data_IF_833009138642
#
_entry.id   IF_833009138642
#
_cell.length_a   1.000
_cell.length_b   1.000
_cell.length_c   1.000
_cell.angle_alpha   90.00
_cell.angle_beta   90.00
_cell.angle_gamma   90.00
#
_symmetry.space_group_name_H-M   'P 1'
#
loop_
_entity.id
_entity.type
_entity.pdbx_description
1 polymer ?
#
# COMPACT_ATOMS: atom_id res chain seq x y z
N UNK A 1 51.58 23.00 -5.94
CA UNK A 1 50.96 21.95 -6.50
C UNK A 1 50.26 20.83 -6.03
N UNK A 2 49.29 20.56 -5.49
CA UNK A 2 48.64 19.19 -5.19
C UNK A 2 48.72 18.02 -6.36
N UNK A 3 49.62 16.90 -6.51
CA UNK A 3 49.10 16.23 -7.78
C UNK A 3 47.68 15.82 -7.85
N UNK A 4 47.23 16.08 -9.17
CA UNK A 4 45.83 15.65 -9.14
C UNK A 4 45.34 14.34 -8.77
N UNK A 5 46.44 13.31 -8.68
CA UNK A 5 45.85 11.89 -8.20
C UNK A 5 45.13 12.54 -6.75
N UNK A 6 45.94 12.61 -6.02
CA UNK A 6 45.68 13.17 -4.70
C UNK A 6 44.43 13.96 -4.73
N UNK A 7 44.11 14.85 -5.11
CA UNK A 7 42.74 15.07 -5.40
C UNK A 7 41.60 13.89 -5.78
N UNK A 8 41.72 13.35 -6.55
CA UNK A 8 40.36 12.52 -7.34
C UNK A 8 40.40 11.47 -6.20
N UNK A 9 41.64 10.84 -5.24
CA UNK A 9 41.70 9.96 -4.22
C UNK A 9 40.72 10.61 -3.03
N UNK A 10 40.48 11.41 -2.69
CA UNK A 10 40.15 12.69 -1.83
C UNK A 10 38.87 12.67 -2.09
N UNK A 11 38.20 12.40 -3.25
CA UNK A 11 36.70 13.05 -3.98
C UNK A 11 36.21 11.15 -3.71
N UNK A 12 37.29 10.53 -4.50
CA UNK A 12 36.38 9.04 -4.24
C UNK A 12 36.58 8.77 -2.57
N UNK A 13 37.19 8.83 -1.53
CA UNK A 13 36.85 9.04 -0.28
C UNK A 13 35.78 9.31 0.28
N UNK A 14 35.16 10.47 -0.40
CA UNK A 14 34.37 11.41 0.26
C UNK A 14 32.71 10.94 -0.35
N UNK A 15 32.75 10.58 -1.57
CA UNK A 15 32.08 9.76 -1.92
C UNK A 15 31.88 8.49 -1.26
N UNK A 16 32.51 7.98 -1.16
CA UNK A 16 32.82 6.29 -0.54
C UNK A 16 32.00 6.41 1.34
N UNK A 17 32.29 7.82 2.21
CA UNK A 17 32.03 7.51 3.14
C UNK A 17 30.64 8.22 3.40
N UNK A 18 29.77 9.13 2.51
CA UNK A 18 28.84 9.44 2.81
C UNK A 18 27.81 8.93 1.60
N UNK A 19 28.26 7.49 1.65
CA UNK A 19 27.51 6.34 1.22
C UNK A 19 26.97 5.22 2.11
N UNK A 20 26.73 6.08 3.69
CA UNK A 20 25.85 5.27 4.54
C UNK A 20 24.59 5.34 5.10
N UNK A 21 23.97 4.91 5.32
CA UNK A 21 22.73 4.48 6.21
C UNK A 21 21.39 5.29 5.83
N UNK A 22 20.55 5.38 4.78
CA UNK A 22 18.92 5.19 5.04
C UNK A 22 18.24 4.65 6.28
N UNK A 23 18.56 5.82 7.39
CA UNK A 23 17.58 5.01 8.67
C UNK A 23 15.96 5.19 8.23
N UNK A 24 14.96 4.39 7.81
CA UNK A 24 13.73 4.35 7.53
C UNK A 24 13.53 4.24 9.72
N UNK A 25 13.32 5.18 9.73
CA UNK A 25 12.42 5.35 11.35
C UNK A 25 10.90 4.65 11.04
N UNK A 26 11.07 3.82 11.50
CA UNK A 26 9.34 2.92 11.91
C UNK A 26 8.76 3.84 13.16
N UNK A 27 8.07 4.86 12.73
CA UNK A 27 7.46 5.18 13.51
C UNK A 27 6.03 4.66 13.82
N UNK A 28 6.55 4.03 15.33
CA UNK A 28 5.17 2.53 15.81
C UNK A 28 4.38 3.82 15.79
N UNK A 29 2.93 3.22 15.38
CA UNK A 29 1.94 3.92 15.15
C UNK A 29 1.45 3.95 16.97
N UNK A 30 0.31 4.99 17.28
CA UNK A 30 -0.25 5.02 18.30
C UNK A 30 0.33 5.41 19.64
N UNK A 31 0.74 6.90 20.26
CA UNK A 31 0.09 7.54 21.03
C UNK A 31 -0.13 9.25 20.76
N UNK A 32 -1.04 9.22 20.21
CA UNK A 32 -1.80 10.76 20.45
C UNK A 32 -2.85 10.90 21.05
N UNK A 33 -2.50 11.83 21.93
CA UNK A 33 -3.48 12.18 23.39
C UNK A 33 -5.05 12.55 22.77
N UNK A 34 -5.83 10.92 23.27
CA UNK A 34 -7.06 10.55 22.98
C UNK A 34 -7.98 11.76 23.44
N UNK A 35 -8.32 12.91 22.86
CA UNK A 35 -9.59 13.43 23.13
C UNK A 35 -9.89 13.83 21.75
N UNK A 36 -10.90 13.72 21.43
CA UNK A 36 -12.18 14.05 20.49
C UNK A 36 -11.53 13.69 18.87
N UNK A 37 -11.08 12.41 18.66
CA UNK A 37 -11.19 12.01 17.66
C UNK A 37 -12.51 10.57 17.29
N UNK A 38 -13.21 11.01 16.20
CA UNK A 38 -14.13 9.91 15.87
C UNK A 38 -13.53 8.35 15.83
N UNK A 39 -13.46 7.43 17.33
CA UNK A 39 -13.37 6.37 17.09
C UNK A 39 -14.05 5.58 15.59
N UNK A 40 -12.75 5.29 14.65
CA UNK A 40 -13.51 4.30 13.39
C UNK A 40 -14.01 3.00 13.87
N UNK A 41 -15.10 2.41 14.11
CA UNK A 41 -15.44 1.40 14.36
C UNK A 41 -14.98 0.08 13.56
N UNK A 42 -14.54 0.67 12.10
CA UNK A 42 -13.79 -0.51 11.09
C UNK A 42 -11.98 -0.74 11.44
N UNK A 43 -11.64 0.33 12.88
CA UNK A 43 -10.70 0.08 13.02
C UNK A 43 -10.28 -0.46 14.47
N UNK A 44 -11.42 -0.87 14.98
CA UNK A 44 -11.86 -1.76 16.30
C UNK A 44 -11.35 -3.66 16.17
N UNK A 45 -11.50 -3.70 14.87
CA UNK A 45 -10.96 -5.27 14.25
C UNK A 45 -9.80 -4.71 13.85
N UNK A 46 -9.02 -4.69 14.53
CA UNK A 46 -7.39 -4.73 13.78
C UNK A 46 -7.24 -5.58 12.10
N UNK A 47 -7.42 -6.85 12.29
CA UNK A 47 -7.22 -7.27 10.74
C UNK A 47 -8.44 -6.57 9.70
N UNK A 48 -9.48 -6.31 10.04
CA UNK A 48 -10.51 -5.58 9.26
C UNK A 48 -9.90 -4.53 8.82
N UNK A 49 -8.90 -3.15 9.62
CA UNK A 49 -8.58 -2.31 9.48
C UNK A 49 -7.78 -2.19 8.43
N UNK A 50 -6.34 -3.31 8.85
CA UNK A 50 -5.82 -3.68 7.09
C UNK A 50 -5.82 -3.90 6.31
N UNK A 51 -7.08 -4.83 6.04
CA UNK A 51 -7.55 -4.87 5.16
C UNK A 51 -7.93 -3.75 4.04
N UNK A 52 -8.86 -2.61 4.59
CA UNK A 52 -9.22 -1.76 4.49
C UNK A 52 -8.19 -0.73 3.81
N UNK A 53 -7.41 -0.86 5.11
CA UNK A 53 -5.87 -0.27 4.54
C UNK A 53 -5.53 -0.15 2.99
N UNK A 54 -5.00 -1.96 3.29
CA UNK A 54 -4.32 -2.11 1.98
C UNK A 54 -5.27 -1.95 0.56
N UNK A 55 -6.60 -2.23 0.66
CA UNK A 55 -7.64 -1.65 -0.70
C UNK A 55 -7.22 -0.76 -1.06
N UNK A 56 -7.07 0.97 0.11
CA UNK A 56 -7.28 2.27 -0.38
C UNK A 56 -5.46 2.23 -1.15
N UNK A 57 -4.38 1.80 -0.54
CA UNK A 57 -3.05 1.64 -0.81
C UNK A 57 -3.07 0.92 -2.73
N UNK A 58 -3.24 0.03 -2.84
CA UNK A 58 -3.61 -0.59 -4.20
C UNK A 58 -4.42 -0.07 -5.19
N UNK A 59 -4.97 0.88 -4.29
CA UNK A 59 -6.32 1.58 -5.21
C UNK A 59 -5.72 2.95 -5.64
N UNK A 60 -5.15 3.65 -4.74
CA UNK A 60 -4.40 4.81 -5.22
C UNK A 60 -2.81 4.06 -6.27
N UNK A 61 -2.47 3.04 -6.04
CA UNK A 61 -1.62 3.04 -6.60
C UNK A 61 -1.69 2.63 -8.61
N UNK A 62 -2.91 2.04 -8.78
CA UNK A 62 -3.99 1.88 -9.56
C UNK A 62 -4.06 3.25 -10.81
N UNK A 63 -4.89 4.23 -9.86
CA UNK A 63 -5.23 5.24 -10.23
C UNK A 63 -4.82 6.49 -10.08
N UNK A 64 -3.33 6.26 -9.59
CA UNK A 64 -2.04 7.60 -9.23
C UNK A 64 -2.11 8.65 -10.21
N UNK A 65 -2.30 8.05 -11.83
CA UNK A 65 -2.18 9.45 -12.12
C UNK A 65 -3.55 10.24 -12.94
N UNK A 66 -4.66 9.53 -12.70
CA UNK A 66 -6.00 9.96 -12.40
C UNK A 66 -6.34 11.22 -11.38
N UNK A 67 -6.11 10.37 -9.95
CA UNK A 67 -6.41 10.65 -8.27
C UNK A 67 -5.93 10.57 -7.49
N UNK A 68 -4.37 11.81 -7.80
CA UNK A 68 -3.52 11.63 -6.81
C UNK A 68 -3.43 11.23 -5.51
N UNK A 69 -5.24 11.65 -5.16
CA UNK A 69 -5.01 12.24 -3.38
C UNK A 69 -5.72 10.88 -2.69
N UNK A 70 -6.41 9.55 -3.98
CA UNK A 70 -7.13 8.85 -3.96
C UNK A 70 -6.83 7.85 -2.17
N UNK A 71 -5.44 7.74 -1.69
CA UNK A 71 -5.28 7.12 -0.81
C UNK A 71 -6.16 7.57 0.10
N UNK A 72 -5.98 9.23 0.75
CA UNK A 72 -6.58 10.01 1.55
C UNK A 72 -7.83 9.62 1.61
N UNK A 73 -8.63 10.29 0.28
CA UNK A 73 -10.26 9.75 0.29
C UNK A 73 -10.87 8.78 0.64
N UNK A 74 -9.79 7.93 0.28
CA UNK A 74 -10.31 6.28 0.36
C UNK A 74 -10.35 6.42 1.96
N UNK A 75 -9.12 6.81 2.98
CA UNK A 75 -9.41 6.54 4.17
C UNK A 75 -10.05 7.32 5.03
N UNK A 76 -10.35 8.21 4.54
CA UNK A 76 -12.05 9.37 4.91
C UNK A 76 -12.91 9.26 5.92
N UNK A 77 -13.54 9.48 6.78
CA UNK A 77 -14.49 8.87 7.29
C UNK A 77 -15.00 8.13 7.79
N UNK A 78 -13.93 6.94 8.31
CA UNK A 78 -13.63 5.94 8.56
C UNK A 78 -14.24 4.71 7.58
N UNK A 79 -13.87 5.07 5.79
CA UNK A 79 -13.66 3.87 4.69
C UNK A 79 -15.19 4.14 4.50
N UNK A 80 -16.14 4.96 5.19
CA UNK A 80 -17.33 4.95 4.36
C UNK A 80 -17.74 6.00 2.81
N UNK A 81 -17.03 6.55 2.55
CA UNK A 81 -16.65 7.50 1.03
C UNK A 81 -16.91 6.41 0.14
N UNK A 82 -17.33 7.22 -0.91
CA UNK A 82 -17.51 6.74 -2.69
C UNK A 82 -16.37 6.40 -2.72
N UNK A 83 -15.55 7.16 -2.54
CA UNK A 83 -13.76 6.32 -2.60
C UNK A 83 -13.52 5.15 -2.44
N UNK A 84 -14.06 4.85 -1.14
CA UNK A 84 -13.37 3.57 -0.47
C UNK A 84 -14.83 2.47 -1.22
N UNK A 85 -15.99 2.68 -1.39
CA UNK A 85 -16.73 1.73 -2.23
C UNK A 85 -16.26 1.26 -4.00
N UNK A 86 -15.60 2.75 -4.05
CA UNK A 86 -15.41 2.40 -6.22
C UNK A 86 -13.84 1.56 -5.40
N UNK A 87 -12.80 2.11 -4.73
CA UNK A 87 -11.74 0.79 -5.02
C UNK A 87 -12.18 -0.29 -4.14
N UNK A 88 -13.09 -0.56 -3.68
CA UNK A 88 -13.09 -2.15 -3.12
C UNK A 88 -13.87 -2.48 -4.45
N UNK A 89 -14.46 -2.62 -5.52
CA UNK A 89 -15.30 -3.06 -6.63
C UNK A 89 -14.11 -3.49 -7.50
N UNK A 90 -12.28 -3.43 -7.09
CA UNK A 90 -11.85 -3.45 -8.00
C UNK A 90 -10.97 -4.92 -7.38
N UNK A 91 -11.75 -5.37 -6.19
CA UNK A 91 -11.28 -6.57 -5.30
C UNK A 91 -12.44 -7.25 -5.19
N UNK A 92 -13.64 -6.95 -5.61
CA UNK A 92 -14.84 -7.68 -5.33
C UNK A 92 -14.66 -8.72 -6.91
N UNK A 93 -14.79 -9.96 -6.93
CA UNK A 93 -14.90 -10.80 -7.76
C UNK A 93 -16.33 -10.49 -8.86
N UNK A 94 -15.82 -10.07 -10.05
CA UNK A 94 -17.31 -9.92 -10.91
C UNK A 94 -17.81 -11.13 -10.75
N UNK A 95 -19.68 -11.03 -11.28
CA UNK A 95 -19.67 -11.91 -11.25
C UNK A 95 -20.02 -12.49 -12.74
N UNK A 96 -18.80 -12.62 -13.58
CA UNK A 96 -18.61 -13.33 -14.41
C UNK A 96 -18.89 -15.04 -14.96
N UNK A 97 -20.35 -15.10 -14.93
CA UNK A 97 -20.55 -16.60 -15.01
C UNK A 97 -20.32 -17.49 -14.75
N UNK A 98 -20.41 -18.07 -13.54
CA UNK A 98 -20.71 -19.48 -13.12
C UNK A 98 -21.03 -20.24 -14.49
N UNK A 99 -20.72 -20.14 -15.58
CA UNK A 99 -21.31 -20.86 -16.83
C UNK A 99 -19.84 -21.63 -17.52
N UNK A 100 -18.48 -21.01 -16.81
CA UNK A 100 -17.01 -21.38 -17.21
C UNK A 100 -17.05 -22.63 -16.32
N UNK A 101 -16.76 -22.64 -14.93
CA UNK A 101 -16.80 -23.63 -14.19
C UNK A 101 -17.45 -24.77 -13.84
N UNK A 102 -18.92 -25.15 -14.76
CA UNK A 102 -19.35 -26.29 -15.19
C UNK A 102 -18.71 -27.15 -16.40
N UNK A 103 -17.93 -25.95 -17.37
CA UNK A 103 -17.46 -26.81 -18.28
C UNK A 103 -16.28 -27.62 -17.93
N UNK A 104 -15.70 -27.57 -16.92
CA UNK A 104 -14.58 -28.24 -16.03
C UNK A 104 -14.37 -29.25 -15.23
N UNK A 105 -15.84 -29.32 -14.54
CA UNK A 105 -16.56 -30.09 -13.26
C UNK A 105 -17.39 -31.46 -14.54
N UNK A 106 -17.30 -31.40 -15.55
CA UNK A 106 -17.85 -32.85 -16.38
C UNK A 106 -16.69 -33.15 -17.30
N UNK A 107 -15.44 -32.99 -17.21
CA UNK A 107 -14.30 -33.66 -17.79
C UNK A 107 -13.68 -33.92 -16.59
N UNK A 108 -14.01 -34.96 -16.18
CA UNK A 108 -13.20 -35.90 -14.76
C UNK A 108 -11.73 -36.49 -15.27
N UNK A 109 -11.02 -34.99 -14.58
CA UNK A 109 -9.38 -35.43 -14.67
C UNK A 109 -9.30 -35.84 -13.06
N UNK A 110 -9.16 -37.31 -13.42
CA UNK A 110 -8.64 -37.77 -11.89
C UNK A 110 -7.63 -37.03 -11.36
N UNK A 111 -7.43 -36.80 -10.35
CA UNK A 111 -6.80 -36.31 -9.42
C UNK A 111 -6.73 -37.15 -7.89
N UNK A 112 -6.01 -38.27 -7.83
CA UNK A 112 -5.85 -38.88 -6.47
C UNK A 112 -7.40 -39.73 -6.08
#
# INVERSE_FOLDING_TARGET
MIPGHFQVFFIYLIMATTVTESRIILEDATIRPEDNLPSCPALEDEPVGEVMERICDMCHELSSHERPNMRIECRADCFTTDAFRECLKLFTPRRHTRHLRQKFEVRGLNVF
#
